data_IF_178768381784
#
_entry.id   IF_178768381784
#
_cell.length_a   1.000
_cell.length_b   1.000
_cell.length_c   1.000
_cell.angle_alpha   90.00
_cell.angle_beta   90.00
_cell.angle_gamma   90.00
#
_symmetry.space_group_name_H-M   'P 1'
#
loop_
_entity.id
_entity.type
_entity.pdbx_description
1 polymer ?
#
# COMPACT_ATOMS: atom_id res chain seq x y z
N UNK A 1 28.34 10.26 20.72
CA UNK A 1 26.92 11.21 21.21
C UNK A 1 26.65 11.87 19.55
N UNK A 2 25.76 11.64 18.98
CA UNK A 2 24.91 12.55 17.83
C UNK A 2 23.73 13.13 17.98
N UNK A 3 23.70 14.48 17.88
CA UNK A 3 22.92 15.41 18.57
C UNK A 3 21.55 14.98 18.10
N UNK A 4 20.81 15.27 18.97
CA UNK A 4 19.37 14.82 18.48
C UNK A 4 18.62 16.66 19.02
N UNK A 5 18.87 17.06 17.23
CA UNK A 5 18.11 18.35 17.41
C UNK A 5 16.65 18.32 18.32
N UNK A 6 16.47 19.08 18.65
CA UNK A 6 15.24 19.51 19.41
C UNK A 6 14.12 19.86 18.58
N UNK A 7 13.60 18.83 17.57
CA UNK A 7 12.56 18.94 16.28
C UNK A 7 11.04 18.83 17.21
N UNK A 8 10.42 19.73 17.06
CA UNK A 8 9.02 19.52 17.37
C UNK A 8 8.26 19.62 16.51
N UNK A 9 7.23 18.18 16.57
CA UNK A 9 6.60 17.56 15.99
C UNK A 9 5.40 18.57 15.04
N UNK A 10 5.58 18.99 13.99
CA UNK A 10 4.24 19.38 13.34
C UNK A 10 3.86 18.79 12.88
N UNK A 11 2.14 19.33 12.57
CA UNK A 11 0.70 18.21 12.38
C UNK A 11 0.83 18.40 10.58
N UNK A 12 0.77 17.18 9.94
CA UNK A 12 1.04 17.26 8.76
C UNK A 12 -0.38 16.68 8.20
N UNK A 13 -1.51 15.72 8.98
CA UNK A 13 -2.27 15.15 8.40
C UNK A 13 -3.40 14.96 9.25
N UNK A 14 -5.03 15.02 8.87
CA UNK A 14 -5.68 14.52 10.40
C UNK A 14 -7.17 14.33 9.48
N UNK A 15 -6.97 12.99 9.96
CA UNK A 15 -8.32 12.10 9.53
C UNK A 15 -9.80 12.10 10.68
N UNK A 16 -10.95 12.54 10.27
CA UNK A 16 -12.38 12.57 10.95
C UNK A 16 -13.14 11.59 9.98
N UNK A 17 -13.09 10.26 10.93
CA UNK A 17 -14.05 8.63 11.33
C UNK A 17 -15.85 9.39 11.48
N UNK A 18 -15.83 9.96 10.58
CA UNK A 18 -17.32 10.25 10.74
C UNK A 18 -18.62 9.16 10.98
N UNK A 19 -18.65 8.52 11.89
CA UNK A 19 -19.68 7.22 12.29
C UNK A 19 -20.81 7.38 11.28
N UNK A 20 -21.39 8.80 10.93
CA UNK A 20 -22.97 8.68 10.74
C UNK A 20 -22.86 8.89 9.21
N UNK A 21 -22.15 8.79 8.50
CA UNK A 21 -21.61 8.95 7.09
C UNK A 21 -20.76 7.85 6.50
N UNK A 22 -20.49 6.23 7.03
CA UNK A 22 -20.39 5.12 6.40
C UNK A 22 -21.36 4.94 5.76
N UNK A 23 -21.18 4.08 4.56
CA UNK A 23 -21.86 3.15 3.63
C UNK A 23 -22.01 1.89 4.55
N UNK A 24 -21.08 1.48 5.06
CA UNK A 24 -20.88 -0.09 5.41
C UNK A 24 -21.73 -0.48 6.91
N UNK A 25 -22.81 -1.72 6.80
CA UNK A 25 -23.53 -1.40 8.55
C UNK A 25 -22.52 -1.61 9.39
N UNK A 26 -22.22 -0.25 10.25
CA UNK A 26 -21.60 -0.42 11.65
C UNK A 26 -22.43 -1.22 12.39
N UNK A 27 -21.12 -1.43 13.27
CA UNK A 27 -20.83 -2.06 14.37
C UNK A 27 -21.69 -1.39 15.55
N UNK A 28 -22.90 -1.54 16.12
CA UNK A 28 -23.39 -0.92 17.07
C UNK A 28 -22.71 -0.04 18.47
N UNK A 29 -22.70 1.11 18.53
CA UNK A 29 -21.85 2.36 18.88
C UNK A 29 -20.27 2.88 18.75
N UNK A 30 -20.23 2.79 17.30
CA UNK A 30 -18.82 3.14 16.59
C UNK A 30 -18.87 4.74 17.09
N UNK A 31 -17.91 5.16 17.70
CA UNK A 31 -17.51 6.20 18.38
C UNK A 31 -16.74 6.89 17.21
N UNK A 32 -16.79 8.30 16.63
CA UNK A 32 -16.27 9.50 16.15
C UNK A 32 -14.45 9.07 16.63
N UNK A 33 -13.99 9.05 15.42
CA UNK A 33 -12.19 9.44 16.01
C UNK A 33 -11.65 10.31 14.83
N UNK A 34 -10.93 11.34 15.99
CA UNK A 34 -9.91 12.07 14.82
C UNK A 34 -8.33 11.95 15.14
N UNK A 35 -7.47 11.12 14.26
CA UNK A 35 -6.87 11.06 14.10
C UNK A 35 -5.87 12.09 13.58
N UNK A 36 -4.53 11.86 14.17
CA UNK A 36 -3.79 12.90 14.05
C UNK A 36 -2.47 12.57 13.68
N UNK A 37 -1.94 13.10 12.81
CA UNK A 37 -0.31 12.34 11.98
C UNK A 37 0.63 13.62 12.50
N UNK A 38 2.01 13.37 13.15
CA UNK A 38 2.64 14.47 13.09
C UNK A 38 4.04 13.72 13.03
N UNK A 39 4.89 14.35 12.60
CA UNK A 39 6.40 14.69 11.70
C UNK A 39 7.49 14.88 12.40
N UNK A 40 8.56 15.16 12.94
CA UNK A 40 9.65 15.84 12.90
C UNK A 40 10.43 16.44 11.50
N UNK A 41 10.63 15.56 10.38
CA UNK A 41 11.21 15.76 9.39
C UNK A 41 10.85 16.86 8.72
N UNK A 42 11.16 17.97 8.48
CA UNK A 42 10.42 19.17 7.86
C UNK A 42 11.21 18.94 6.10
N UNK A 43 11.59 17.81 5.76
CA UNK A 43 11.63 17.40 3.97
C UNK A 43 11.64 15.47 4.77
N UNK A 44 10.26 15.27 3.83
CA UNK A 44 9.94 13.76 3.83
C UNK A 44 9.76 13.31 2.47
N UNK A 45 10.40 11.99 1.98
CA UNK A 45 10.32 11.78 0.49
C UNK A 45 9.45 11.14 0.03
N UNK A 46 8.42 10.75 1.00
CA UNK A 46 6.98 10.12 1.32
C UNK A 46 6.13 11.11 1.24
N UNK A 47 6.45 12.39 1.54
CA UNK A 47 5.19 13.38 2.02
C UNK A 47 5.28 14.46 0.82
N UNK A 48 6.48 14.37 0.00
CA UNK A 48 6.24 14.69 -1.32
C UNK A 48 6.06 14.34 -2.55
N UNK A 49 5.00 12.98 -2.11
CA UNK A 49 4.42 12.30 -3.07
C UNK A 49 3.06 12.15 -2.71
N UNK A 50 3.07 13.11 -1.62
CA UNK A 50 1.68 13.10 -0.55
C UNK A 50 1.34 11.41 0.27
N UNK A 51 2.34 10.68 0.41
CA UNK A 51 2.24 9.55 1.14
C UNK A 51 2.88 10.00 2.73
N UNK A 52 2.01 9.11 3.54
CA UNK A 52 2.82 8.73 4.81
C UNK A 52 2.91 7.25 5.14
N UNK A 53 3.82 6.96 6.25
CA UNK A 53 3.48 5.18 6.68
C UNK A 53 2.04 5.55 7.30
N UNK A 54 1.91 6.62 8.37
CA UNK A 54 0.70 5.82 9.34
C UNK A 54 -0.17 6.53 8.29
N UNK A 55 -0.67 7.00 6.89
CA UNK A 55 -1.89 7.28 6.51
C UNK A 55 -2.54 5.67 6.10
N UNK A 56 -1.64 4.77 5.52
CA UNK A 56 -2.33 3.71 5.77
C UNK A 56 -2.71 3.08 6.83
N UNK A 57 -4.16 3.19 6.95
CA UNK A 57 -5.00 2.29 8.28
C UNK A 57 -4.95 0.85 8.63
N UNK A 58 -3.91 0.15 7.82
CA UNK A 58 -3.55 -1.01 8.17
C UNK A 58 -2.26 -1.39 8.68
N UNK A 59 -1.45 -0.68 8.30
CA UNK A 59 -0.20 -0.71 8.68
C UNK A 59 0.19 -0.20 10.42
N UNK A 60 0.74 -1.67 10.53
CA UNK A 60 1.04 -1.58 12.38
C UNK A 60 1.92 -1.03 11.98
N UNK A 61 3.37 -0.21 11.51
CA UNK A 61 4.39 0.20 11.40
C UNK A 61 4.66 1.59 12.21
N UNK A 62 5.87 1.47 12.85
CA UNK A 62 5.66 2.82 13.65
C UNK A 62 7.27 3.89 13.17
N UNK A 63 6.94 4.90 12.42
CA UNK A 63 8.43 5.69 11.42
C UNK A 63 8.68 6.34 12.95
N UNK A 64 9.91 5.71 12.83
CA UNK A 64 10.94 6.74 13.61
C UNK A 64 10.45 8.04 14.31
N UNK A 65 10.67 8.80 13.34
CA UNK A 65 10.36 10.41 12.92
C UNK A 65 8.64 11.19 12.79
N UNK A 66 7.54 9.74 12.96
CA UNK A 66 6.25 10.68 13.36
C UNK A 66 6.01 9.93 13.94
N UNK A 67 4.23 10.57 15.00
CA UNK A 67 3.65 9.77 15.69
C UNK A 67 2.58 10.45 15.40
N UNK A 68 1.97 8.73 15.66
CA UNK A 68 -0.07 9.04 15.07
C UNK A 68 -0.84 9.24 16.86
N UNK A 69 -1.74 10.02 17.07
CA UNK A 69 -2.47 10.37 18.24
C UNK A 69 -4.36 9.90 17.15
N UNK A 70 -4.88 9.60 18.19
CA UNK A 70 -6.38 9.24 17.77
C UNK A 70 -7.03 9.51 18.88
N UNK A 71 -7.56 11.04 18.87
CA UNK A 71 -8.76 10.80 20.05
C UNK A 71 -10.36 10.21 19.41
N UNK A 72 -10.66 9.82 20.56
CA UNK A 72 -12.17 9.14 20.39
C UNK A 72 -12.63 10.21 20.66
N UNK A 73 -14.24 10.21 20.11
CA UNK A 73 -15.36 11.01 20.16
C UNK A 73 -16.59 10.34 20.73
N UNK A 74 -17.65 10.84 20.88
CA UNK A 74 -18.74 10.04 20.84
C UNK A 74 -19.54 9.52 20.35
N UNK A 75 -20.41 8.66 20.63
CA UNK A 75 -20.97 7.71 19.81
C UNK A 75 -22.23 8.45 18.91
N UNK A 76 -23.01 8.20 18.03
CA UNK A 76 -23.83 8.93 16.89
C UNK A 76 -25.27 9.07 17.72
N UNK A 77 -25.58 8.40 18.56
CA UNK A 77 -26.46 9.11 19.74
C UNK A 77 -26.46 9.96 20.66
N UNK A 78 -24.86 10.19 21.07
CA UNK A 78 -24.40 11.33 21.83
C UNK A 78 -24.84 12.90 21.65
N UNK A 79 -25.82 13.51 22.25
CA UNK A 79 -25.90 15.11 22.15
C UNK A 79 -24.91 15.77 21.78
N UNK A 80 -23.68 15.45 22.30
CA UNK A 80 -22.39 15.53 22.03
C UNK A 80 -21.32 15.78 20.11
N UNK A 81 -22.02 14.75 19.77
CA UNK A 81 -21.62 13.98 19.16
C UNK A 81 -21.00 14.86 17.43
N UNK A 82 -22.46 15.58 17.02
CA UNK A 82 -22.30 16.69 15.85
C UNK A 82 -21.23 17.75 16.26
N UNK A 83 -21.17 18.09 17.80
CA UNK A 83 -20.47 19.48 18.34
C UNK A 83 -18.91 19.20 18.43
N UNK A 84 -18.53 17.95 18.62
CA UNK A 84 -17.26 17.16 18.30
C UNK A 84 -16.95 17.56 17.79
N UNK A 85 -17.53 16.35 15.99
CA UNK A 85 -17.04 16.57 14.82
C UNK A 85 -16.78 17.84 14.10
N UNK A 86 -17.77 19.24 14.64
CA UNK A 86 -17.62 20.38 13.69
C UNK A 86 -16.15 20.97 14.44
N UNK A 87 -16.16 20.66 15.76
CA UNK A 87 -15.01 21.58 16.28
C UNK A 87 -13.79 21.04 16.00
N UNK A 88 -13.65 19.69 15.69
CA UNK A 88 -12.33 19.34 15.04
C UNK A 88 -12.22 19.63 13.41
N UNK A 89 -13.11 19.68 12.64
CA UNK A 89 -12.97 19.99 11.32
C UNK A 89 -12.91 21.58 11.39
N UNK A 90 -12.56 22.13 12.46
CA UNK A 90 -12.47 23.93 12.64
C UNK A 90 -11.31 23.95 12.81
N UNK A 91 -10.84 23.33 14.03
CA UNK A 91 -9.48 23.24 14.27
C UNK A 91 -8.63 23.24 13.01
N UNK A 92 -8.42 22.81 11.86
CA UNK A 92 -8.00 22.43 11.00
C UNK A 92 -8.24 22.49 10.17
N UNK A 93 -8.56 23.99 9.13
CA UNK A 93 -9.17 23.36 8.01
C UNK A 93 -8.48 22.99 6.74
N UNK A 94 -7.14 23.25 6.82
CA UNK A 94 -6.38 23.27 5.80
C UNK A 94 -4.98 22.11 5.64
N UNK A 95 -5.53 20.59 6.51
CA UNK A 95 -4.62 19.74 6.54
C UNK A 95 -4.57 19.17 5.15
N UNK A 96 -3.29 18.64 4.47
CA UNK A 96 -3.69 18.03 3.37
C UNK A 96 -4.22 16.51 3.87
N UNK A 97 -4.71 16.53 2.36
CA UNK A 97 -5.39 14.57 2.47
C UNK A 97 -3.82 13.75 1.85
N UNK A 98 -3.71 12.88 2.75
CA UNK A 98 -2.15 11.92 2.57
C UNK A 98 -2.99 10.52 1.64
N UNK A 99 -2.38 10.29 0.68
CA UNK A 99 -2.67 9.11 0.39
C UNK A 99 -2.16 7.42 1.19
N UNK A 100 -3.35 6.95 0.91
CA UNK A 100 -2.90 5.67 1.87
C UNK A 100 -2.65 4.69 1.31
N UNK A 101 -2.79 4.62 -0.20
CA UNK A 101 -2.89 3.46 -1.06
C UNK A 101 -0.89 3.31 -1.53
N UNK A 102 0.32 3.67 -1.67
CA UNK A 102 1.14 3.58 -1.86
C UNK A 102 2.57 3.84 -1.15
N UNK A 103 2.18 3.43 0.51
CA UNK A 103 2.90 3.28 1.61
C UNK A 103 4.20 2.13 1.36
N UNK A 104 3.90 1.05 0.80
CA UNK A 104 4.37 -0.56 0.61
C UNK A 104 6.04 -0.51 0.05
N UNK A 105 6.63 0.98 0.01
CA UNK A 105 7.66 0.89 -0.98
C UNK A 105 8.92 0.82 -0.44
N UNK A 106 10.16 0.21 -1.00
CA UNK A 106 11.55 0.71 -0.45
C UNK A 106 11.42 2.67 -0.35
N UNK A 107 11.87 3.32 1.06
CA UNK A 107 11.92 4.50 0.75
C UNK A 107 13.30 4.67 1.85
N UNK A 108 14.26 5.71 1.39
CA UNK A 108 15.28 6.40 1.81
C UNK A 108 14.75 7.13 3.24
N UNK A 109 14.51 7.37 4.28
CA UNK A 109 13.87 8.50 5.32
C UNK A 109 15.02 8.97 6.36
N UNK A 110 15.41 10.02 5.98
CA UNK A 110 17.00 9.93 6.82
C UNK A 110 18.13 9.44 7.28
N UNK A 111 17.93 9.18 8.88
CA UNK A 111 18.75 7.67 9.18
C UNK A 111 18.60 6.50 8.80
N UNK A 112 16.87 6.15 8.09
CA UNK A 112 16.79 4.76 8.10
C UNK A 112 16.49 4.61 6.56
N UNK A 113 16.25 3.11 6.44
CA UNK A 113 15.85 2.90 4.81
C UNK A 113 14.61 1.93 5.26
N UNK A 114 13.18 2.29 4.88
CA UNK A 114 12.33 1.19 5.30
C UNK A 114 11.74 0.45 4.13
N UNK A 115 11.62 -0.62 4.59
CA UNK A 115 11.79 -2.22 4.01
C UNK A 115 10.33 -2.84 4.52
N UNK A 116 9.21 -2.05 3.65
CA UNK A 116 8.16 -2.96 4.37
C UNK A 116 7.44 -4.15 3.48
N UNK A 117 8.15 -5.31 3.18
CA UNK A 117 8.59 -6.76 2.70
C UNK A 117 7.97 -7.60 3.61
N UNK A 118 6.65 -8.47 3.55
CA UNK A 118 6.62 -9.44 4.39
C UNK A 118 7.72 -10.23 5.00
N UNK A 119 7.63 -10.24 6.48
CA UNK A 119 8.79 -11.49 6.76
C UNK A 119 10.50 -10.80 6.38
N UNK A 120 10.32 -9.93 6.41
CA UNK A 120 11.89 -9.26 5.86
C UNK A 120 12.68 -9.16 7.04
N UNK A 121 11.88 -8.43 8.26
CA UNK A 121 12.15 -8.04 9.57
C UNK A 121 12.23 -9.45 10.58
N UNK A 122 12.04 -10.56 9.62
CA UNK A 122 12.28 -11.63 10.79
C UNK A 122 14.29 -11.76 10.44
N UNK A 123 14.52 -11.54 9.39
CA UNK A 123 16.24 -11.38 9.51
C UNK A 123 16.68 -10.75 10.75
N UNK A 124 17.11 -11.94 11.67
CA UNK A 124 18.16 -11.18 13.27
C UNK A 124 19.36 -10.86 12.33
N UNK A 125 20.05 -11.31 11.41
CA UNK A 125 21.31 -10.58 11.38
C UNK A 125 21.47 -9.28 11.09
N UNK A 126 20.26 -8.81 10.42
CA UNK A 126 20.51 -7.20 10.50
C UNK A 126 19.52 -6.61 11.43
N UNK A 127 19.96 -5.03 11.35
CA UNK A 127 19.74 -4.40 12.28
C UNK A 127 18.46 -3.70 12.52
N UNK A 128 17.09 -4.56 12.21
CA UNK A 128 15.89 -3.80 12.11
C UNK A 128 15.37 -3.10 13.13
N UNK A 129 14.76 -2.04 13.45
CA UNK A 129 14.43 -1.44 14.47
C UNK A 129 13.61 -2.32 15.73
N UNK A 130 12.61 -2.96 15.14
CA UNK A 130 12.11 -4.22 15.70
C UNK A 130 12.24 -5.25 14.73
N UNK A 131 12.30 -6.24 15.12
CA UNK A 131 12.05 -7.82 14.80
C UNK A 131 10.32 -8.34 14.60
N UNK A 132 10.10 -8.41 13.43
CA UNK A 132 8.74 -9.67 13.91
C UNK A 132 9.10 -10.82 14.34
N UNK A 133 8.20 -11.08 15.62
CA UNK A 133 7.63 -12.00 16.53
C UNK A 133 6.64 -12.76 16.17
N UNK A 134 6.16 -14.28 16.48
CA UNK A 134 4.69 -14.38 16.57
C UNK A 134 3.75 -13.61 17.06
N UNK A 135 2.83 -13.10 16.42
CA UNK A 135 1.63 -12.45 16.43
C UNK A 135 1.62 -10.90 16.47
N UNK A 136 3.07 -10.77 16.54
CA UNK A 136 3.63 -8.97 16.99
C UNK A 136 4.46 -8.50 15.03
N UNK A 137 3.81 -7.41 14.64
CA UNK A 137 4.24 -7.25 13.29
C UNK A 137 5.57 -6.35 14.17
N UNK A 138 7.00 -6.45 13.16
CA UNK A 138 7.93 -5.85 13.64
C UNK A 138 7.83 -4.05 13.27
N UNK A 139 9.48 -3.52 12.92
CA UNK A 139 9.06 -1.94 12.41
C UNK A 139 10.22 -2.48 11.27
N UNK A 140 10.13 -2.31 10.35
CA UNK A 140 10.57 -2.71 8.91
C UNK A 140 11.65 -1.48 8.56
N UNK A 141 12.68 -0.70 9.49
CA UNK A 141 13.44 0.26 9.48
C UNK A 141 14.60 -0.13 9.94
N UNK A 142 15.66 0.45 8.54
CA UNK A 142 16.81 -0.48 9.12
C UNK A 142 17.68 0.97 8.98
N UNK A 143 18.74 0.86 9.89
CA UNK A 143 19.89 2.23 9.93
C UNK A 143 20.27 2.79 8.55
N UNK A 144 20.40 3.32 7.61
CA UNK A 144 21.23 3.94 6.96
C UNK A 144 22.64 3.61 6.73
N UNK A 145 23.10 3.90 7.63
CA UNK A 145 24.35 3.21 8.31
C UNK A 145 25.17 1.95 7.91
N UNK A 146 24.42 1.12 7.80
CA UNK A 146 24.12 -0.26 7.36
C UNK A 146 23.62 -0.53 6.40
N UNK A 147 23.22 0.40 5.60
CA UNK A 147 23.55 0.05 4.31
C UNK A 147 24.15 -0.51 2.85
N UNK A 148 25.16 -1.58 3.19
CA UNK A 148 25.98 -2.51 2.61
C UNK A 148 25.27 -3.32 1.30
N UNK A 149 26.28 -3.63 0.19
CA UNK A 149 25.65 -4.68 -0.39
C UNK A 149 25.92 -6.04 0.35
N UNK A 150 26.55 -6.60 1.48
CA UNK A 150 26.58 -7.41 1.99
C UNK A 150 25.04 -7.52 2.91
N UNK A 151 24.29 -6.43 3.49
CA UNK A 151 22.94 -6.09 3.97
C UNK A 151 22.11 -6.80 2.46
N UNK A 152 22.26 -6.49 1.44
CA UNK A 152 21.24 -6.40 0.60
C UNK A 152 21.43 -7.89 0.49
N UNK A 153 22.54 -8.76 0.25
CA UNK A 153 22.78 -10.11 -0.20
C UNK A 153 21.95 -10.78 1.55
N UNK A 154 22.24 -10.88 2.68
CA UNK A 154 21.72 -10.89 3.55
C UNK A 154 19.79 -11.25 3.50
N UNK A 155 19.38 -10.05 2.92
CA UNK A 155 18.00 -10.04 2.75
C UNK A 155 17.54 -11.32 1.52
N UNK A 156 18.42 -10.94 0.62
CA UNK A 156 18.27 -12.39 -0.58
C UNK A 156 18.45 -13.24 -0.09
N UNK A 157 19.42 -13.49 0.54
CA UNK A 157 20.17 -15.17 0.70
C UNK A 157 18.97 -15.39 1.90
N UNK A 158 18.21 -14.97 2.82
CA UNK A 158 17.37 -15.17 3.79
C UNK A 158 16.63 -15.88 3.67
N UNK A 159 15.88 -16.79 4.24
CA UNK A 159 14.83 -17.65 4.50
C UNK A 159 13.95 -17.92 5.56
N UNK A 160 13.58 -16.90 5.81
CA UNK A 160 12.52 -17.21 6.83
C UNK A 160 11.50 -18.45 7.28
N UNK A 161 11.63 -18.67 8.30
CA UNK A 161 10.90 -20.08 8.77
C UNK A 161 9.93 -19.70 9.69
N UNK A 162 8.70 -20.40 9.18
CA UNK A 162 7.47 -20.14 10.12
C UNK A 162 7.59 -21.15 11.58
N UNK A 163 6.47 -20.50 12.25
CA UNK A 163 6.39 -20.65 13.77
C UNK A 163 5.98 -22.27 13.81
N UNK A 164 5.52 -23.29 13.19
CA UNK A 164 5.23 -24.41 13.23
C UNK A 164 6.39 -24.97 12.07
N UNK A 165 7.28 -25.10 12.07
CA UNK A 165 8.09 -25.39 10.95
C UNK A 165 8.10 -25.32 9.70
N UNK A 166 8.95 -25.02 8.63
CA UNK A 166 8.88 -25.42 7.62
C UNK A 166 9.23 -23.56 7.02
N UNK A 167 9.50 -23.74 5.58
CA UNK A 167 10.37 -22.15 5.17
C UNK A 167 9.11 -21.54 4.68
N UNK A 168 9.18 -20.68 4.74
CA UNK A 168 8.04 -19.12 4.49
C UNK A 168 8.27 -18.75 3.02
N UNK A 169 7.83 -20.01 2.19
CA UNK A 169 8.52 -19.67 0.19
C UNK A 169 7.69 -18.41 0.00
N UNK A 170 7.14 -18.31 0.45
CA UNK A 170 6.65 -16.64 -0.15
C UNK A 170 6.54 -15.25 0.40
N UNK A 171 8.19 -15.45 1.13
CA UNK A 171 9.57 -14.84 0.82
C UNK A 171 9.97 -14.40 0.13
N UNK A 172 10.58 -15.70 -0.76
CA UNK A 172 11.09 -16.01 -2.02
C UNK A 172 10.81 -15.53 -2.97
N UNK A 173 9.30 -15.80 -3.13
CA UNK A 173 8.55 -16.29 -4.80
C UNK A 173 7.76 -14.62 -4.70
N UNK A 174 7.86 -13.77 -3.97
CA UNK A 174 6.89 -12.20 -3.87
C UNK A 174 7.55 -11.52 -2.82
N UNK A 175 8.09 -11.59 -1.67
CA UNK A 175 8.42 -10.56 -1.15
C UNK A 175 9.81 -9.98 -1.85
N UNK A 176 10.67 -11.39 -2.04
CA UNK A 176 12.10 -10.78 -2.90
C UNK A 176 12.05 -10.14 -4.37
N UNK A 177 11.19 -10.66 -4.84
CA UNK A 177 11.36 -10.22 -6.30
C UNK A 177 10.52 -8.54 -6.39
N UNK A 178 9.64 -8.24 -5.82
CA UNK A 178 8.84 -7.19 -4.92
C UNK A 178 10.40 -6.12 -4.57
N UNK A 179 11.06 -6.68 -3.51
CA UNK A 179 11.95 -5.48 -3.02
C UNK A 179 13.28 -5.34 -4.26
N UNK A 180 13.24 -6.01 -5.16
CA UNK A 180 14.60 -6.54 -6.48
C UNK A 180 14.05 -5.40 -7.45
N UNK A 181 12.34 -5.41 -7.61
CA UNK A 181 12.20 -4.54 -8.71
C UNK A 181 12.28 -2.68 -7.97
N UNK A 182 11.90 -2.54 -6.45
CA UNK A 182 12.02 -1.59 -5.59
C UNK A 182 13.24 -1.12 -5.44
N UNK A 183 14.33 -1.54 -5.72
CA UNK A 183 15.60 -1.49 -5.30
C UNK A 183 16.10 -1.12 -6.91
N UNK A 184 16.03 -1.38 -8.07
CA UNK A 184 16.09 -1.50 -9.21
C UNK A 184 15.86 0.17 -9.65
N UNK A 185 14.58 0.60 -8.78
CA UNK A 185 13.76 1.70 -9.13
C UNK A 185 14.56 3.08 -8.31
N UNK A 186 14.68 2.64 -6.80
CA UNK A 186 14.45 3.69 -5.85
C UNK A 186 16.55 3.72 -5.33
N UNK A 187 17.74 2.93 -5.96
CA UNK A 187 19.08 3.00 -5.84
C UNK A 187 19.27 1.77 -7.10
N UNK A 188 19.67 2.87 -8.38
CA UNK A 188 20.55 2.11 -9.29
C UNK A 188 21.68 1.89 -9.00
N UNK A 189 22.43 2.54 -8.13
CA UNK A 189 23.80 1.94 -8.02
C UNK A 189 23.85 0.87 -7.07
N UNK A 190 23.02 0.59 -5.84
CA UNK A 190 23.12 -0.47 -4.87
C UNK A 190 22.70 -1.92 -5.67
N UNK A 191 21.67 -1.45 -7.01
CA UNK A 191 21.35 -2.23 -7.89
C UNK A 191 22.04 -3.09 -8.81
N UNK A 192 22.86 -1.97 -9.27
CA UNK A 192 24.23 -2.28 -10.32
C UNK A 192 25.12 -3.33 -9.45
N UNK A 193 25.72 -3.12 -8.17
CA UNK A 193 26.48 -3.52 -7.49
C UNK A 193 26.06 -4.48 -7.28
N UNK A 194 24.25 -5.37 -6.86
CA UNK A 194 23.79 -6.20 -6.71
C UNK A 194 24.53 -7.62 -7.97
N UNK A 195 23.47 -6.69 -9.44
CA UNK A 195 23.15 -7.59 -10.61
C UNK A 195 25.04 -7.75 -10.96
N UNK A 196 26.05 -7.29 -10.81
CA UNK A 196 27.36 -7.77 -10.46
C UNK A 196 28.15 -8.35 -9.95
N UNK A 197 27.17 -9.03 -8.73
CA UNK A 197 27.54 -9.87 -7.63
C UNK A 197 26.50 -11.12 -8.01
N UNK A 198 25.52 -10.88 -8.86
CA UNK A 198 24.56 -12.02 -8.71
C UNK A 198 24.09 -11.94 -10.08
N UNK A 199 24.23 -12.12 -11.34
CA UNK A 199 23.83 -11.49 -12.72
C UNK A 199 22.56 -12.41 -12.64
N UNK A 200 21.94 -13.64 -12.06
CA UNK A 200 20.67 -14.60 -12.32
C UNK A 200 19.32 -13.72 -11.87
N UNK A 201 20.21 -12.15 -10.46
CA UNK A 201 18.80 -11.99 -10.26
C UNK A 201 18.02 -10.37 -11.37
N UNK A 202 19.00 -10.45 -12.55
CA UNK A 202 18.38 -9.41 -13.57
C UNK A 202 17.65 -10.42 -14.46
N UNK A 203 16.41 -10.36 -13.60
CA UNK A 203 15.48 -10.91 -14.44
C UNK A 203 13.85 -9.90 -14.72
N UNK A 204 13.34 -9.58 -15.86
CA UNK A 204 12.25 -8.82 -16.18
C UNK A 204 11.54 -8.85 -14.64
N UNK A 205 10.83 -7.76 -14.12
CA UNK A 205 9.74 -7.60 -13.38
C UNK A 205 8.59 -8.58 -13.47
N UNK A 206 8.17 -9.61 -12.49
CA UNK A 206 7.01 -9.67 -12.70
C UNK A 206 5.49 -8.83 -11.97
N UNK A 207 5.20 -8.54 -12.89
CA UNK A 207 3.96 -7.52 -12.48
C UNK A 207 2.62 -8.16 -12.20
N UNK A 208 2.48 -9.64 -12.18
CA UNK A 208 1.36 -10.22 -12.49
C UNK A 208 1.25 -10.08 -10.72
N UNK A 209 -0.44 -9.98 -10.37
CA UNK A 209 -0.52 -9.83 -9.00
C UNK A 209 -1.18 -8.40 -8.41
N UNK A 210 0.12 -7.63 -9.27
CA UNK A 210 0.09 -6.37 -8.65
C UNK A 210 -1.28 -5.11 -8.94
N UNK A 211 -1.95 -4.41 -8.33
CA UNK A 211 -3.15 -3.64 -8.37
C UNK A 211 -2.56 -1.92 -9.26
N UNK A 212 -2.71 -2.07 -10.72
CA UNK A 212 -2.44 -0.35 -11.45
C UNK A 212 -3.88 0.05 -11.74
N UNK A 213 -3.30 1.40 -12.21
CA UNK A 213 -4.99 2.09 -12.90
C UNK A 213 -4.85 1.62 -14.43
N UNK A 214 -6.21 1.40 -14.99
CA UNK A 214 -6.64 0.49 -15.92
C UNK A 214 -5.88 1.50 -17.10
N UNK A 215 -6.83 2.69 -17.08
CA UNK A 215 -6.03 3.76 -17.74
C UNK A 215 -4.55 3.98 -18.44
N UNK A 216 -3.75 3.28 -17.40
CA UNK A 216 -1.90 3.57 -17.94
C UNK A 216 -1.48 2.07 -17.61
N UNK A 217 -2.41 1.16 -18.51
CA UNK A 217 -1.78 -0.55 -18.84
C UNK A 217 -2.00 -0.12 -20.63
N UNK A 218 -1.11 -0.91 -20.94
CA UNK A 218 -1.29 -1.41 -22.35
C UNK A 218 -2.57 -1.98 -22.88
N UNK A 219 -2.97 -1.71 -24.19
CA UNK A 219 -4.18 -2.48 -24.47
C UNK A 219 -4.01 -2.52 -25.97
N UNK A 220 -5.11 -3.50 -26.55
CA UNK A 220 -6.02 -4.35 -25.93
C UNK A 220 -5.71 -5.16 -24.39
N UNK A 221 -6.67 -5.45 -23.53
CA UNK A 221 -6.75 -6.17 -22.64
C UNK A 221 -7.82 -7.00 -22.26
N UNK A 222 -7.77 -8.45 -22.14
CA UNK A 222 -8.89 -9.43 -21.97
C UNK A 222 -8.47 -9.83 -20.91
N UNK A 223 -9.59 -10.33 -20.10
CA UNK A 223 -9.55 -11.34 -18.49
C UNK A 223 -11.08 -11.01 -18.20
N UNK A 224 -10.72 -12.64 -17.67
CA UNK A 224 -12.31 -12.87 -17.30
C UNK A 224 -12.56 -12.76 -15.54
N UNK A 225 -13.65 -12.80 -14.90
CA UNK A 225 -13.83 -12.66 -13.39
C UNK A 225 -13.76 -13.84 -12.62
N UNK A 226 -13.08 -14.07 -11.66
CA UNK A 226 -13.20 -15.26 -11.13
C UNK A 226 -14.71 -15.25 -9.88
N UNK A 227 -15.79 -15.05 -10.54
CA UNK A 227 -16.80 -15.81 -9.93
C UNK A 227 -17.41 -16.78 -10.21
N UNK A 228 -18.88 -17.21 -9.58
CA UNK A 228 -19.36 -18.43 -9.59
C UNK A 228 -20.27 -18.27 -11.49
N UNK A 229 -20.13 -16.94 -11.91
CA UNK A 229 -20.45 -17.13 -13.41
C UNK A 229 -19.36 -15.85 -13.91
N UNK A 230 -18.62 -16.30 -14.85
CA UNK A 230 -17.49 -15.76 -15.37
C UNK A 230 -18.08 -14.79 -16.17
N UNK A 231 -17.27 -13.38 -16.31
CA UNK A 231 -17.71 -12.82 -16.92
C UNK A 231 -15.66 -11.79 -17.78
N UNK A 232 -16.49 -12.21 -19.02
CA UNK A 232 -15.54 -11.62 -20.25
C UNK A 232 -15.22 -10.26 -20.19
N UNK A 233 -14.51 -9.73 -20.12
CA UNK A 233 -13.87 -8.28 -19.81
C UNK A 233 -12.66 -7.94 -21.06
N UNK A 234 -13.43 -6.81 -21.84
CA UNK A 234 -12.27 -6.39 -23.02
C UNK A 234 -11.97 -4.78 -22.84
N UNK A 235 -11.36 -4.28 -22.35
CA UNK A 235 -10.57 -2.78 -22.48
C UNK A 235 -9.48 -2.37 -23.78
N UNK A 236 -10.03 -1.84 -24.68
CA UNK A 236 -9.64 -1.34 -26.23
C UNK A 236 -8.75 -0.02 -25.71
N UNK A 237 -8.72 0.79 -24.44
CA UNK A 237 -8.28 1.93 -24.32
C UNK A 237 -9.27 3.43 -23.90
N UNK A 238 -10.20 3.12 -24.40
CA UNK A 238 -11.10 3.90 -24.46
C UNK A 238 -12.22 3.67 -23.63
N UNK A 239 -12.88 2.33 -24.13
CA UNK A 239 -14.42 1.49 -22.91
C UNK A 239 -13.98 0.08 -22.62
N UNK A 240 -14.66 -0.19 -21.50
CA UNK A 240 -14.98 -1.77 -21.11
C UNK A 240 -15.75 -2.55 -21.94
N UNK A 241 -15.60 -3.31 -22.49
CA UNK A 241 -16.92 -3.69 -23.40
C UNK A 241 -17.24 -5.49 -22.94
N UNK A 242 -18.11 -6.00 -22.60
CA UNK A 242 -18.42 -7.72 -22.66
C UNK A 242 -19.81 -7.56 -23.04
N UNK A 243 -20.15 -8.87 -23.26
CA UNK A 243 -21.06 -9.44 -23.90
C UNK A 243 -21.77 -10.70 -22.86
N UNK A 244 -21.53 -10.66 -22.09
CA UNK A 244 -21.99 -11.70 -20.44
C UNK A 244 -23.08 -11.44 -19.78
N UNK A 245 -23.96 -11.92 -19.63
CA UNK A 245 -25.45 -11.80 -19.38
C UNK A 245 -25.43 -11.67 -17.88
N UNK A 246 -24.16 -12.22 -17.16
CA UNK A 246 -23.90 -12.04 -16.17
C UNK A 246 -22.88 -11.03 -15.07
N UNK A 247 -22.33 -9.94 -16.64
CA UNK A 247 -21.68 -8.88 -16.15
C UNK A 247 -23.06 -7.95 -15.01
N UNK A 248 -23.63 -7.77 -14.79
CA UNK A 248 -24.21 -7.13 -13.67
C UNK A 248 -24.92 -8.23 -12.78
N UNK A 249 -24.71 -8.00 -11.41
CA UNK A 249 -24.82 -9.20 -10.14
C UNK A 249 -26.22 -8.95 -9.62
N UNK A 250 -27.24 -8.26 -10.06
CA UNK A 250 -28.66 -8.15 -9.75
C UNK A 250 -29.79 -8.30 -10.76
N UNK A 251 -30.69 -9.21 -11.33
CA UNK A 251 -31.49 -10.03 -11.62
C UNK A 251 -32.21 -8.91 -12.58
N UNK A 252 -32.06 -9.26 -14.00
CA UNK A 252 -32.82 -8.48 -15.09
C UNK A 252 -34.25 -8.92 -14.64
N UNK A 253 -34.76 -8.89 -13.31
CA UNK A 253 -35.83 -9.20 -13.11
C UNK A 253 -36.72 -10.48 -14.08
N UNK A 254 -37.91 -10.46 -14.58
CA UNK A 254 -38.20 -11.61 -15.15
C UNK A 254 -37.72 -11.44 -16.34
N UNK A 255 -36.67 -10.39 -17.38
CA UNK A 255 -37.00 -10.66 -18.48
C UNK A 255 -35.48 -11.58 -18.88
N UNK A 256 -36.10 -12.33 -19.72
CA UNK A 256 -35.36 -13.69 -20.27
C UNK A 256 -34.36 -12.86 -21.49
N UNK A 257 -32.85 -12.70 -21.02
CA UNK A 257 -31.93 -12.01 -22.14
C UNK A 257 -31.27 -13.40 -23.14
N UNK A 258 -31.33 -13.05 -24.27
CA UNK A 258 -30.77 -14.10 -24.98
C UNK A 258 -29.39 -13.53 -25.48
N UNK A 259 -29.09 -12.07 -25.60
CA UNK A 259 -27.72 -11.81 -25.78
C UNK A 259 -27.64 -10.27 -24.83
N UNK A 260 -26.46 -9.65 -24.71
CA UNK A 260 -26.39 -8.10 -23.60
C UNK A 260 -25.46 -7.52 -24.59
N UNK A 261 -24.72 -6.20 -25.05
CA UNK A 261 -23.85 -5.63 -24.82
C UNK A 261 -23.39 -4.87 -23.99
N UNK A 262 -22.80 -4.68 -23.60
CA UNK A 262 -22.32 -3.56 -22.22
C UNK A 262 -21.01 -2.72 -22.15
N UNK A 263 -20.90 -1.94 -23.03
CA UNK A 263 -20.24 -0.75 -22.71
C UNK A 263 -19.85 0.10 -21.58
N UNK A 264 -18.90 0.64 -21.04
CA UNK A 264 -18.67 1.37 -19.36
C UNK A 264 -17.34 2.22 -20.36
N UNK A 265 -17.06 3.77 -19.67
CA UNK A 265 -16.31 4.36 -19.49
C UNK A 265 -15.33 4.42 -17.99
N UNK A 266 -14.17 3.67 -17.56
CA UNK A 266 -13.61 3.65 -16.60
C UNK A 266 -13.52 4.78 -16.01
N UNK A 267 -13.83 5.34 -14.89
CA UNK A 267 -13.24 6.36 -14.03
C UNK A 267 -11.54 6.91 -13.75
N UNK A 268 -11.52 8.03 -13.45
CA UNK A 268 -9.28 7.95 -13.47
C UNK A 268 -8.96 6.82 -12.98
N UNK A 269 -9.91 6.33 -11.42
CA UNK A 269 -9.40 5.74 -10.21
C UNK A 269 -9.32 3.85 -10.57
N UNK A 270 -9.89 4.27 -11.18
CA UNK A 270 -10.66 2.65 -11.90
C UNK A 270 -9.09 1.42 -11.69
N UNK A 271 -9.45 0.74 -11.06
CA UNK A 271 -8.01 -0.02 -10.55
C UNK A 271 -8.44 -1.79 -11.13
N UNK A 272 -7.06 -2.53 -11.81
CA UNK A 272 -6.98 -4.13 -12.42
C UNK A 272 -5.89 -4.48 -11.65
N UNK A 273 -6.25 -5.60 -11.25
CA UNK A 273 -5.41 -6.60 -10.78
C UNK A 273 -4.60 -7.11 -12.19
N UNK A 274 -3.59 -6.74 -12.16
CA UNK A 274 -1.97 -6.96 -13.67
C UNK A 274 -2.57 -8.98 -13.46
N UNK A 275 -3.04 -9.09 -14.78
CA UNK A 275 -2.89 -10.79 -14.64
C UNK A 275 -1.71 -11.50 -16.02
N UNK A 276 -0.96 -10.24 -16.50
CA UNK A 276 -0.18 -10.57 -17.66
C UNK A 276 0.92 -9.10 -17.67
N UNK A 277 2.15 -9.80 -17.75
CA UNK A 277 3.11 -8.53 -17.62
C UNK A 277 3.30 -7.75 -19.35
N UNK A 278 2.53 -8.19 -19.67
CA UNK A 278 2.20 -7.63 -21.46
C UNK A 278 1.45 -6.58 -21.38
N UNK A 279 0.77 -6.25 -20.21
CA UNK A 279 -0.67 -5.32 -19.57
C UNK A 279 0.24 -3.89 -19.39
N UNK A 280 1.76 -3.94 -18.70
CA UNK A 280 2.38 -2.94 -18.51
C UNK A 280 3.69 -2.88 -19.29
N UNK A 281 3.39 -1.46 -19.03
CA UNK A 281 4.27 -0.29 -19.88
C UNK A 281 5.04 0.92 -18.79
N UNK A 282 5.94 1.22 -19.34
CA UNK A 282 6.78 2.66 -18.31
C UNK A 282 5.83 3.65 -18.13
N UNK A 283 4.60 3.78 -18.51
CA UNK A 283 3.07 4.73 -18.12
C UNK A 283 3.03 4.24 -17.08
N UNK A 284 2.87 2.69 -16.45
CA UNK A 284 2.07 2.14 -16.07
C UNK A 284 2.06 2.73 -14.34
N UNK A 285 0.43 3.26 -13.84
CA UNK A 285 0.68 3.28 -12.77
C UNK A 285 0.33 2.32 -11.38
N UNK A 286 1.07 1.36 -10.81
CA UNK A 286 0.92 0.92 -9.59
C UNK A 286 0.41 1.61 -8.12
N UNK A 287 -0.49 1.03 -7.70
CA UNK A 287 -1.18 1.44 -6.46
C UNK A 287 -1.31 0.98 -5.48
N UNK A 288 -0.11 -0.21 -5.67
CA UNK A 288 0.05 -0.73 -4.26
C UNK A 288 1.05 -0.26 -3.20
#
# INVERSE_FOLDING_TARGET
MSNVSNEEYKVISRFIFDPSRTIFKQVANSKAKCTTIRCKLDKCPLRSKDQCIFANMFSTHRCPYGKLSIETGYTKRARAFYRWIDKKKKEYPNTPSLNSSSTNKLAFISDYIYLPYAHMDMNKALPFLSHSIPFVGGNPFLPRSTWSIDTVLSIVDFKPQAMFGGEITSYQKESIPTFLNHLKENDKKMWNRLIKKRPKLDKEPNHVGRMAILLTLNYPITWTTNNKYPVVWEWNGEYLKTNSIHAYNSTWGEIKLQSISLESIPSKDTTIKVKDNSWVNNKTKFVD
#
